data_IF_223015964680
#
_entry.id   IF_223015964680
#
_cell.length_a   1.000
_cell.length_b   1.000
_cell.length_c   1.000
_cell.angle_alpha   90.00
_cell.angle_beta   90.00
_cell.angle_gamma   90.00
#
_symmetry.space_group_name_H-M   'P 1'
#
loop_
_entity.id
_entity.type
_entity.pdbx_description
1 polymer ?
#
# COMPACT_ATOMS: atom_id res chain seq x y z
N UNK A 1 -29.17 8.32 20.41
CA UNK A 1 -28.09 6.24 20.89
C UNK A 1 -28.84 5.82 20.29
N UNK A 2 -27.87 5.12 19.02
CA UNK A 2 -28.34 4.13 18.70
C UNK A 2 -28.44 2.64 19.23
N UNK A 3 -29.03 1.43 18.33
CA UNK A 3 -29.10 0.34 19.62
C UNK A 3 -27.28 -0.09 19.91
N UNK A 4 -27.93 -1.24 20.55
CA UNK A 4 -26.41 -2.28 20.57
C UNK A 4 -26.19 -2.66 19.48
N UNK A 5 -25.02 -1.75 18.74
CA UNK A 5 -24.41 -2.82 17.35
C UNK A 5 -24.29 -1.40 16.49
N UNK A 6 -25.26 -0.43 16.68
CA UNK A 6 -24.79 0.34 15.63
C UNK A 6 -23.48 1.28 16.09
N UNK A 7 -22.81 1.64 15.03
CA UNK A 7 -21.83 2.42 15.29
C UNK A 7 -22.53 3.79 14.48
N UNK A 8 -22.17 4.96 15.15
CA UNK A 8 -22.73 6.25 14.92
C UNK A 8 -21.60 6.66 13.31
N UNK A 9 -21.87 6.45 12.49
CA UNK A 9 -20.47 7.39 11.37
C UNK A 9 -20.14 8.61 11.65
N UNK A 10 -19.16 9.13 11.62
CA UNK A 10 -18.86 10.43 10.87
C UNK A 10 -19.73 11.02 9.56
N UNK A 11 -19.69 12.11 9.17
CA UNK A 11 -19.79 12.55 8.07
C UNK A 11 -19.09 11.79 7.08
N UNK A 12 -19.20 11.34 5.68
CA UNK A 12 -18.47 9.82 5.00
C UNK A 12 -18.50 10.74 3.38
N UNK A 13 -17.52 10.98 2.78
CA UNK A 13 -17.16 11.68 1.46
C UNK A 13 -17.79 10.52 0.62
N UNK A 14 -18.99 10.74 -0.27
CA UNK A 14 -19.04 9.73 -0.98
C UNK A 14 -18.37 9.59 -2.34
N UNK A 15 -17.81 9.57 -3.38
CA UNK A 15 -17.44 9.70 -4.63
C UNK A 15 -18.48 8.89 -5.25
N UNK A 16 -19.16 9.88 -6.30
CA UNK A 16 -20.43 8.63 -6.91
C UNK A 16 -19.96 8.67 -8.45
N UNK A 17 -19.13 8.04 -9.01
CA UNK A 17 -18.68 7.83 -10.31
C UNK A 17 -18.94 6.11 -10.71
N UNK A 18 -18.69 6.05 -11.81
CA UNK A 18 -18.92 4.78 -12.66
C UNK A 18 -16.81 4.32 -12.17
N UNK A 19 -17.62 2.79 -11.75
CA UNK A 19 -16.29 1.96 -10.92
C UNK A 19 -15.70 1.50 -11.47
N UNK A 20 -14.51 1.94 -12.41
CA UNK A 20 -13.55 1.74 -13.30
C UNK A 20 -13.80 -0.05 -13.16
N UNK A 21 -13.32 -0.63 -11.54
CA UNK A 21 -13.41 -1.82 -11.53
C UNK A 21 -14.32 -2.56 -10.42
N UNK A 22 -15.48 -2.36 -11.48
CA UNK A 22 -16.59 -2.91 -10.95
C UNK A 22 -17.06 -4.45 -11.94
N UNK A 23 -15.70 -4.66 -12.70
CA UNK A 23 -15.85 -5.75 -13.40
C UNK A 23 -14.34 -6.79 -12.93
N UNK A 24 -13.63 -6.11 -11.77
CA UNK A 24 -12.29 -6.56 -11.03
C UNK A 24 -12.37 -7.88 -10.95
N UNK A 25 -13.76 -8.47 -10.95
CA UNK A 25 -14.14 -10.11 -10.35
C UNK A 25 -15.32 -10.12 -11.34
N UNK A 26 -15.10 -11.05 -12.51
CA UNK A 26 -16.21 -11.31 -13.34
C UNK A 26 -17.26 -12.37 -12.90
N UNK A 27 -16.64 -12.97 -11.71
CA UNK A 27 -17.58 -14.35 -11.07
C UNK A 27 -18.31 -13.72 -10.09
N UNK A 28 -18.08 -12.62 -9.67
CA UNK A 28 -19.03 -12.34 -8.33
C UNK A 28 -20.16 -11.16 -8.68
N UNK A 29 -20.75 -10.83 -8.55
CA UNK A 29 -21.78 -9.13 -8.21
C UNK A 29 -20.99 -8.23 -8.41
N UNK A 30 -21.13 -7.43 -9.17
CA UNK A 30 -20.32 -6.02 -9.70
C UNK A 30 -19.79 -5.81 -8.01
N UNK A 31 -18.43 -5.27 -8.08
CA UNK A 31 -18.11 -4.46 -6.88
C UNK A 31 -18.63 -2.80 -7.40
N UNK A 32 -19.74 -3.01 -6.12
CA UNK A 32 -20.45 -1.42 -6.14
C UNK A 32 -19.49 -0.42 -5.51
N UNK A 33 -18.78 -0.27 -4.94
CA UNK A 33 -17.76 0.21 -4.30
C UNK A 33 -16.64 -0.30 -3.37
N UNK A 34 -15.71 1.06 -2.75
CA UNK A 34 -14.78 0.73 -2.15
C UNK A 34 -14.74 1.71 -0.80
N UNK A 35 -14.27 0.99 0.37
CA UNK A 35 -14.69 2.03 1.87
C UNK A 35 -13.19 2.34 2.34
N UNK A 36 -13.07 3.67 1.58
CA UNK A 36 -12.25 4.67 2.14
C UNK A 36 -11.31 4.59 3.70
N UNK A 37 -10.62 5.68 3.32
CA UNK A 37 -9.55 5.51 5.03
C UNK A 37 -10.68 6.52 5.93
N UNK A 38 -11.82 7.17 5.50
CA UNK A 38 -12.57 7.98 6.41
C UNK A 38 -13.67 7.01 6.93
N UNK A 39 -13.83 5.54 6.56
CA UNK A 39 -14.54 4.88 7.21
C UNK A 39 -13.04 4.15 8.45
N UNK A 40 -12.34 3.32 7.14
CA UNK A 40 -11.42 2.32 8.23
C UNK A 40 -10.40 2.87 9.17
N UNK A 41 -10.72 4.44 9.45
CA UNK A 41 -9.99 5.12 10.49
C UNK A 41 -10.44 4.86 11.87
N UNK A 42 -12.27 4.04 11.60
CA UNK A 42 -12.78 3.95 13.17
C UNK A 42 -12.36 2.82 13.41
N UNK A 43 -10.96 1.94 13.19
CA UNK A 43 -11.72 0.81 12.89
C UNK A 43 -9.49 0.49 13.20
N UNK A 44 -9.35 -0.73 13.71
CA UNK A 44 -7.61 -1.45 13.94
C UNK A 44 -8.80 -2.43 12.57
N UNK A 45 -7.99 -2.52 11.76
CA UNK A 45 -8.28 -3.75 10.16
C UNK A 45 -7.15 -4.77 10.50
N UNK A 46 -7.71 -5.62 10.46
CA UNK A 46 -7.05 -7.15 10.05
C UNK A 46 -7.21 -7.55 8.86
N UNK A 47 -6.81 -7.66 7.93
CA UNK A 47 -6.82 -8.45 6.79
C UNK A 47 -5.87 -9.80 6.31
N UNK A 48 -7.06 -10.69 6.50
CA UNK A 48 -6.19 -12.03 6.51
C UNK A 48 -6.35 -13.05 5.04
N UNK A 49 -5.95 -12.32 3.96
CA UNK A 49 -6.29 -12.83 2.70
C UNK A 49 -6.40 -14.73 2.80
N UNK A 50 -5.23 -14.74 3.64
CA UNK A 50 -4.85 -16.79 3.41
C UNK A 50 -6.40 -17.47 4.05
N UNK A 51 -6.87 -16.57 5.30
CA UNK A 51 -8.07 -17.20 5.77
C UNK A 51 -9.63 -16.82 5.20
N UNK A 52 -9.45 -15.64 4.07
CA UNK A 52 -10.76 -15.00 3.32
C UNK A 52 -11.29 -14.03 4.35
N UNK A 53 -10.39 -13.49 5.57
CA UNK A 53 -11.22 -12.83 6.61
C UNK A 53 -10.72 -11.43 6.51
N UNK A 54 -11.47 -10.47 6.68
CA UNK A 54 -11.47 -8.76 7.07
C UNK A 54 -11.93 -8.90 8.62
N UNK A 55 -10.86 -8.65 9.87
CA UNK A 55 -11.53 -8.19 10.72
C UNK A 55 -11.69 -6.69 11.03
N UNK A 56 -12.60 -5.88 11.54
CA UNK A 56 -12.69 -4.89 12.28
C UNK A 56 -12.73 -4.61 13.57
N UNK A 57 -11.84 -4.54 14.44
CA UNK A 57 -11.21 -3.84 16.02
C UNK A 57 -11.39 -2.63 16.32
N UNK A 58 -12.00 -2.40 17.76
CA UNK A 58 -12.43 -0.89 18.07
C UNK A 58 -10.96 -0.71 17.91
N UNK A 59 -10.50 0.77 17.62
CA UNK A 59 -9.58 1.25 17.89
C UNK A 59 -8.26 1.30 18.72
N UNK A 60 -7.21 1.10 18.95
CA UNK A 60 -5.86 0.73 19.81
C UNK A 60 -6.21 -1.14 20.08
N UNK A 61 -6.77 -1.49 20.03
CA UNK A 61 -6.58 -2.89 19.82
C UNK A 61 -6.11 -3.93 18.96
N UNK A 62 -5.43 -3.31 17.90
CA UNK A 62 -4.67 -4.00 16.95
C UNK A 62 -3.40 -4.77 17.08
N UNK A 63 -2.34 -3.25 18.06
CA UNK A 63 -1.00 -3.68 18.35
C UNK A 63 -1.48 -5.09 19.25
N UNK A 64 -2.38 -5.21 20.61
CA UNK A 64 -2.65 -6.90 21.22
C UNK A 64 -2.87 -7.78 20.42
N UNK A 65 -4.14 -7.58 19.35
CA UNK A 65 -4.05 -8.52 18.47
C UNK A 65 -2.51 -9.41 17.65
N UNK A 66 -2.40 -8.01 17.38
CA UNK A 66 -0.73 -8.56 16.47
C UNK A 66 0.64 -9.76 17.01
N UNK A 67 0.86 -9.01 17.93
CA UNK A 67 1.43 -9.51 19.37
C UNK A 67 1.09 -11.09 19.62
N UNK A 68 -0.07 -10.76 19.69
CA UNK A 68 -0.76 -12.28 19.98
C UNK A 68 -0.92 -13.33 18.96
N UNK A 69 -0.56 -12.53 17.51
CA UNK A 69 -0.40 -13.61 16.21
C UNK A 69 1.08 -13.37 15.73
N UNK A 70 1.94 -13.08 16.17
CA UNK A 70 3.09 -13.19 16.22
C UNK A 70 3.63 -12.01 14.62
N UNK A 71 2.26 -11.12 14.16
CA UNK A 71 2.77 -10.09 13.46
C UNK A 71 4.20 -9.68 14.30
N UNK A 72 4.75 -8.96 12.75
CA UNK A 72 5.85 -7.61 12.88
C UNK A 72 5.62 -6.56 12.37
N UNK A 73 5.67 -5.68 13.25
CA UNK A 73 5.90 -4.09 13.49
C UNK A 73 6.47 -3.96 12.06
N UNK A 74 5.54 -3.17 11.10
CA UNK A 74 6.79 -2.52 9.98
C UNK A 74 6.49 -1.08 10.72
N UNK A 75 7.48 -0.26 10.31
CA UNK A 75 7.68 1.11 10.57
C UNK A 75 6.63 1.92 9.64
N UNK A 76 5.45 2.55 9.86
CA UNK A 76 4.44 3.32 8.67
C UNK A 76 4.88 4.52 9.32
N UNK A 77 4.38 5.50 8.23
CA UNK A 77 3.78 6.68 8.55
C UNK A 77 2.59 7.29 8.04
N UNK A 78 1.90 7.65 8.56
CA UNK A 78 0.97 8.99 7.88
C UNK A 78 1.33 9.46 6.66
N UNK A 79 1.02 9.97 5.87
CA UNK A 79 0.83 10.96 4.47
C UNK A 79 0.04 12.01 4.58
N UNK A 80 0.34 13.37 5.12
CA UNK A 80 -0.80 14.59 5.14
C UNK A 80 -1.67 14.15 5.79
N UNK A 81 -2.73 15.09 5.30
CA UNK A 81 -4.12 15.09 5.84
C UNK A 81 -4.66 13.71 5.01
N UNK A 82 -4.44 13.26 4.15
CA UNK A 82 -4.97 12.07 3.36
C UNK A 82 -5.07 10.52 4.11
N UNK A 83 -4.52 10.83 5.24
CA UNK A 83 -4.63 9.31 6.08
C UNK A 83 -4.16 8.37 5.58
N UNK A 84 -3.40 8.25 4.41
CA UNK A 84 -2.87 7.23 3.62
C UNK A 84 -1.77 7.05 4.43
N UNK A 85 -1.50 5.08 4.64
CA UNK A 85 -0.33 5.17 5.20
C UNK A 85 1.10 4.53 4.12
N UNK A 86 1.90 4.82 4.84
CA UNK A 86 3.57 4.75 3.94
C UNK A 86 3.99 3.79 4.56
N UNK A 87 4.94 3.52 3.76
CA UNK A 87 6.04 2.43 4.83
C UNK A 87 7.71 2.51 3.73
N UNK A 88 8.58 2.43 4.03
CA UNK A 88 9.36 2.34 3.69
C UNK A 88 10.23 1.07 3.29
N UNK A 89 9.94 1.12 1.27
CA UNK A 89 10.09 -0.32 0.56
C UNK A 89 11.46 0.09 0.23
N UNK A 90 12.47 -1.17 -0.12
CA UNK A 90 13.13 -1.62 -0.24
C UNK A 90 13.39 -2.87 -1.25
N UNK A 91 13.89 -3.03 -1.50
CA UNK A 91 14.62 -4.25 -2.41
C UNK A 91 15.73 -5.42 -1.44
N UNK A 92 15.83 -6.85 -1.73
CA UNK A 92 16.41 -7.58 -0.64
C UNK A 92 17.70 -7.28 -0.88
N UNK A 93 19.11 -6.82 0.10
CA UNK A 93 20.68 -6.45 -0.39
C UNK A 93 20.33 -4.84 -0.29
N UNK A 94 19.22 -3.93 -0.91
CA UNK A 94 19.62 -2.21 -0.95
C UNK A 94 19.05 -1.87 0.16
N UNK A 95 19.72 -1.12 0.82
CA UNK A 95 19.56 -0.04 2.11
C UNK A 95 19.17 1.19 1.92
N UNK A 96 19.01 1.65 0.65
CA UNK A 96 18.31 3.21 0.38
C UNK A 96 16.06 2.80 0.05
N UNK A 97 15.54 2.95 0.94
CA UNK A 97 14.37 2.88 0.73
C UNK A 97 13.44 3.97 -0.05
N UNK A 98 12.25 3.73 -1.06
CA UNK A 98 11.45 4.51 -1.08
C UNK A 98 10.37 4.79 -0.22
N UNK A 99 9.40 5.73 -0.26
CA UNK A 99 8.12 5.99 0.17
C UNK A 99 7.33 5.08 -0.62
N UNK A 100 6.44 4.35 0.01
CA UNK A 100 5.33 3.56 -0.97
C UNK A 100 3.97 4.01 0.11
N UNK A 101 3.26 4.10 -0.79
CA UNK A 101 2.01 4.13 -0.24
C UNK A 101 1.08 2.58 -0.05
N UNK A 102 0.54 2.31 1.06
CA UNK A 102 -0.15 1.19 1.24
C UNK A 102 -1.78 1.39 0.63
N UNK A 103 -1.85 0.36 -0.25
CA UNK A 103 -3.09 0.65 -1.35
C UNK A 103 -3.59 -0.66 -1.59
N UNK A 104 -4.89 -1.04 -0.88
CA UNK A 104 -5.77 -2.37 -1.43
C UNK A 104 -6.82 -1.93 -2.03
N UNK A 105 -6.78 -0.93 -2.88
CA UNK A 105 -7.78 -1.00 -4.14
C UNK A 105 -7.12 -1.10 -5.36
N UNK A 106 -5.59 -0.80 -5.09
CA UNK A 106 -4.53 -1.34 -6.62
C UNK A 106 -4.27 -2.98 -6.64
N UNK A 107 -4.37 -3.81 -7.82
CA UNK A 107 -3.92 -5.08 -7.79
C UNK A 107 -2.92 -5.13 -8.25
N UNK A 108 -2.04 -3.90 -8.30
CA UNK A 108 -0.35 -4.22 -8.97
C UNK A 108 0.00 -3.51 -7.61
N UNK A 109 1.41 -3.72 -7.10
CA UNK A 109 2.06 -2.85 -7.14
C UNK A 109 2.96 -1.69 -8.31
N UNK A 110 3.13 -0.45 -7.74
CA UNK A 110 3.28 0.16 -9.12
C UNK A 110 4.75 1.20 -8.36
N UNK A 111 5.88 1.31 -9.16
CA UNK A 111 6.99 2.48 -9.06
C UNK A 111 7.20 3.89 -10.37
N UNK A 112 7.72 4.82 -9.35
CA UNK A 112 7.89 5.82 -10.58
C UNK A 112 9.00 5.37 -10.88
N UNK A 113 9.60 6.23 -12.11
CA UNK A 113 10.93 6.20 -12.49
C UNK A 113 12.23 6.11 -11.56
N UNK A 114 11.95 7.26 -10.50
CA UNK A 114 12.83 7.39 -9.62
C UNK A 114 13.11 6.15 -8.74
N UNK A 115 12.08 5.60 -8.05
CA UNK A 115 11.96 4.87 -7.16
C UNK A 115 12.30 3.46 -8.04
N UNK A 116 12.31 3.29 -9.32
CA UNK A 116 12.85 2.20 -9.57
C UNK A 116 14.65 2.02 -9.79
N UNK A 117 14.94 3.06 -10.16
CA UNK A 117 16.52 3.93 -10.08
C UNK A 117 17.04 3.45 -8.64
N UNK A 118 16.29 4.13 -7.92
CA UNK A 118 16.99 3.21 -6.09
C UNK A 118 16.59 2.10 -6.05
N UNK A 119 15.88 1.34 -6.62
CA UNK A 119 15.73 0.13 -6.30
C UNK A 119 16.17 -0.76 -7.29
N UNK A 120 17.34 -0.42 -8.15
CA UNK A 120 18.33 -1.04 -9.09
C UNK A 120 17.81 -1.68 -9.99
N UNK A 121 16.59 -1.09 -10.59
CA UNK A 121 16.00 -2.06 -11.66
C UNK A 121 16.31 -1.18 -13.08
N UNK A 122 16.46 -1.83 -14.09
CA UNK A 122 16.94 -1.38 -15.69
C UNK A 122 16.03 0.09 -15.59
N UNK A 123 16.86 0.96 -15.77
CA UNK A 123 16.40 2.95 -16.81
C UNK A 123 15.31 2.39 -17.76
N UNK A 124 14.53 3.24 -17.86
CA UNK A 124 13.50 3.50 -18.96
C UNK A 124 13.41 2.95 -20.21
N UNK A 125 14.62 3.50 -20.80
CA UNK A 125 15.08 3.05 -22.14
C UNK A 125 15.38 1.53 -22.45
N UNK A 126 15.61 0.06 -21.15
CA UNK A 126 15.75 -0.78 -21.49
C UNK A 126 14.98 -1.70 -21.73
N UNK A 127 15.53 -2.84 -23.14
CA UNK A 127 14.94 -3.29 -23.23
C UNK A 127 14.34 -4.40 -22.13
N UNK A 128 14.89 -4.79 -21.33
CA UNK A 128 14.12 -5.41 -20.16
C UNK A 128 12.67 -5.56 -20.24
N UNK A 129 12.10 -4.27 -20.42
CA UNK A 129 10.79 -3.33 -20.46
C UNK A 129 10.00 -4.11 -21.53
N UNK A 130 10.43 -4.30 -22.36
CA UNK A 130 10.14 -4.25 -24.12
C UNK A 130 9.31 -5.56 -23.90
N UNK A 131 9.77 -7.03 -23.12
CA UNK A 131 9.13 -8.50 -23.55
C UNK A 131 7.61 -8.47 -22.13
N UNK A 132 7.35 -7.80 -21.13
CA UNK A 132 6.96 -8.04 -20.06
C UNK A 132 5.48 -7.57 -20.52
N UNK A 133 4.92 -8.30 -19.56
CA UNK A 133 3.49 -7.56 -19.51
C UNK A 133 3.20 -5.86 -19.09
N UNK A 134 2.66 -5.53 -19.71
CA UNK A 134 2.16 -4.10 -19.18
C UNK A 134 1.04 -4.18 -18.67
N UNK A 135 0.81 -3.19 -17.48
CA UNK A 135 -0.55 -3.20 -16.65
C UNK A 135 -0.87 -1.90 -17.09
N UNK A 136 -2.01 -2.01 -17.08
CA UNK A 136 -3.05 -0.41 -17.35
C UNK A 136 -3.45 -0.11 -16.24
N UNK A 137 -3.03 1.43 -16.19
CA UNK A 137 -3.56 2.52 -14.74
C UNK A 137 -4.67 2.91 -15.72
N UNK A 138 -5.80 3.39 -15.12
CA UNK A 138 -6.76 4.73 -15.55
C UNK A 138 -6.33 5.84 -14.92
N UNK A 139 -5.58 7.06 -14.96
CA UNK A 139 -5.65 8.46 -14.41
C UNK A 139 -6.75 8.72 -14.15
N UNK A 140 -6.73 9.49 -12.97
CA UNK A 140 -8.24 10.47 -12.76
C UNK A 140 -8.72 11.53 -13.57
N UNK A 141 -8.19 11.48 -15.05
CA UNK A 141 -8.94 12.13 -16.02
C UNK A 141 -9.32 10.94 -17.11
N UNK A 142 -9.47 9.73 -16.70
CA UNK A 142 -9.99 8.96 -17.32
C UNK A 142 -8.82 8.01 -18.56
N UNK A 143 -7.50 8.60 -18.55
CA UNK A 143 -6.79 8.02 -19.93
C UNK A 143 -6.06 6.88 -19.29
N UNK A 144 -6.02 5.95 -20.40
CA UNK A 144 -5.08 4.78 -19.90
C UNK A 144 -3.82 4.98 -19.89
N UNK A 145 -2.57 4.75 -18.95
CA UNK A 145 -1.59 4.67 -18.75
C UNK A 145 -1.04 3.27 -18.87
N UNK A 146 -0.31 3.30 -20.14
CA UNK A 146 0.65 1.38 -20.15
C UNK A 146 1.60 2.20 -19.24
N UNK A 147 1.70 0.97 -18.53
CA UNK A 147 3.02 0.78 -17.86
C UNK A 147 3.71 -0.52 -18.08
N UNK A 148 5.09 -0.28 -18.29
CA UNK A 148 6.11 -1.47 -18.55
C UNK A 148 6.23 -2.37 -17.06
N UNK A 149 6.43 -3.49 -16.87
CA UNK A 149 6.82 -4.10 -15.55
C UNK A 149 8.07 -4.99 -15.38
N UNK A 150 8.23 -4.97 -14.54
CA UNK A 150 9.70 -6.00 -14.12
C UNK A 150 9.61 -6.51 -12.86
N UNK A 151 10.07 -7.88 -12.85
CA UNK A 151 10.08 -9.14 -11.71
C UNK A 151 10.79 -8.36 -10.83
N UNK A 152 10.36 -8.15 -9.46
CA UNK A 152 11.72 -7.94 -8.73
C UNK A 152 10.98 -8.65 -7.41
N UNK A 153 11.68 -8.64 -6.68
CA UNK A 153 11.15 -9.02 -4.96
C UNK A 153 11.65 -8.02 -4.04
N UNK A 154 10.81 -7.34 -3.51
CA UNK A 154 10.53 -6.66 -2.44
C UNK A 154 10.36 -6.81 -0.84
N UNK A 155 10.75 -5.95 -0.20
CA UNK A 155 11.03 -5.52 1.28
C UNK A 155 10.66 -4.34 1.97
N UNK A 156 10.63 -4.69 3.22
CA UNK A 156 11.33 -3.21 3.61
C UNK A 156 12.05 -2.52 4.48
N UNK A 157 12.10 -1.55 5.11
CA UNK A 157 13.24 -0.92 5.78
C UNK A 157 12.79 -0.30 7.29
N UNK A 158 13.31 -0.67 7.95
CA UNK A 158 12.60 0.17 9.41
C UNK A 158 13.21 1.84 9.08
N UNK A 159 13.76 2.22 10.86
CA UNK A 159 14.02 3.63 11.16
C UNK A 159 15.12 4.03 10.40
N UNK A 160 15.53 5.25 10.28
CA UNK A 160 16.85 5.69 9.68
C UNK A 160 17.96 5.67 11.24
N UNK A 161 18.94 5.03 11.41
CA UNK A 161 19.87 4.85 11.97
C UNK A 161 21.10 5.94 11.85
N UNK A 162 22.17 6.24 12.47
CA UNK A 162 23.53 6.41 11.82
C UNK A 162 23.96 6.04 10.66
N UNK A 163 24.18 4.68 10.62
CA UNK A 163 25.16 3.97 9.54
C UNK A 163 23.88 3.60 8.42
N UNK A 164 22.53 4.24 8.39
CA UNK A 164 21.81 3.82 7.08
C UNK A 164 20.12 3.61 7.86
N UNK A 165 19.22 2.74 7.11
CA UNK A 165 18.31 2.29 7.83
C UNK A 165 18.05 0.91 8.01
N UNK A 166 17.56 0.76 9.50
CA UNK A 166 17.23 -0.61 10.10
C UNK A 166 17.08 -1.50 9.12
N UNK A 167 17.68 -2.72 9.10
CA UNK A 167 17.06 -4.16 7.92
C UNK A 167 15.90 -4.61 8.82
N UNK A 168 14.84 -5.64 8.61
CA UNK A 168 14.12 -6.38 8.45
C UNK A 168 14.55 -6.97 9.98
N UNK A 169 14.12 -7.83 10.90
CA UNK A 169 14.31 -8.67 11.86
C UNK A 169 14.95 -10.00 10.62
N UNK A 170 15.63 -10.31 11.33
CA UNK A 170 16.06 -12.01 10.70
C UNK A 170 15.05 -13.26 10.30
N UNK A 171 14.01 -12.93 11.07
CA UNK A 171 13.06 -14.09 11.03
C UNK A 171 11.70 -13.40 9.70
N UNK A 172 12.26 -12.20 9.33
CA UNK A 172 11.47 -11.46 7.97
C UNK A 172 12.05 -12.20 6.98
N UNK A 173 11.23 -12.67 5.79
CA UNK A 173 11.62 -13.19 4.41
C UNK A 173 10.78 -11.89 3.57
N UNK A 174 11.87 -11.66 2.72
CA UNK A 174 10.97 -10.84 1.43
C UNK A 174 9.64 -10.92 1.68
N UNK A 175 8.76 -10.37 0.17
CA UNK A 175 7.95 -10.88 -0.22
C UNK A 175 8.56 -11.73 -1.44
N UNK A 176 7.78 -12.37 -1.97
CA UNK A 176 7.68 -13.38 -3.09
C UNK A 176 7.87 -12.50 -4.29
N UNK A 177 8.87 -12.60 -5.39
CA UNK A 177 8.45 -11.61 -6.52
C UNK A 177 7.49 -11.53 -6.97
N UNK A 178 6.90 -10.52 -7.58
CA UNK A 178 5.97 -9.47 -8.40
C UNK A 178 6.21 -8.59 -9.36
N UNK A 179 5.35 -8.93 -10.35
CA UNK A 179 5.79 -7.73 -11.49
C UNK A 179 5.20 -6.67 -11.01
N UNK A 180 6.16 -5.68 -10.90
CA UNK A 180 5.89 -4.13 -10.47
C UNK A 180 5.56 -3.52 -12.03
N UNK A 181 4.32 -2.86 -11.84
CA UNK A 181 4.59 -1.51 -12.66
C UNK A 181 5.50 -0.62 -12.51
N UNK A 182 6.19 -0.06 -13.38
CA UNK A 182 7.46 1.03 -13.53
C UNK A 182 7.08 2.31 -13.86
N UNK A 183 6.15 3.54 -13.96
CA UNK A 183 6.07 4.87 -14.58
C UNK A 183 5.33 5.36 -13.37
N UNK A 184 5.43 7.07 -13.90
CA UNK A 184 5.27 8.01 -13.30
C UNK A 184 3.24 8.58 -13.07
N UNK A 185 2.89 7.34 -11.94
CA UNK A 185 1.39 7.47 -11.61
C UNK A 185 1.27 9.34 -10.75
N UNK A 186 0.13 9.79 -11.43
CA UNK A 186 -0.20 10.99 -11.06
C UNK A 186 -0.49 11.31 -9.33
N UNK A 187 -0.67 10.18 -9.00
CA UNK A 187 -1.37 10.02 -7.33
C UNK A 187 -0.19 10.24 -6.35
N UNK A 188 0.87 10.24 -7.15
CA UNK A 188 2.62 10.25 -6.22
C UNK A 188 2.54 11.76 -6.14
N UNK A 189 2.57 12.50 -7.39
CA UNK A 189 2.41 13.75 -6.92
C UNK A 189 1.70 14.47 -6.10
N UNK A 190 0.29 14.25 -6.01
CA UNK A 190 -0.73 14.56 -5.61
C UNK A 190 -0.86 14.57 -3.93
N UNK A 191 -0.20 12.85 -3.78
CA UNK A 191 -0.67 12.37 -1.93
C UNK A 191 0.76 12.52 -1.78
N UNK A 192 1.73 12.69 -2.29
CA UNK A 192 2.78 12.69 -1.63
C UNK A 192 3.44 14.50 -1.46
N UNK A 193 3.04 15.42 -2.18
CA UNK A 193 3.21 16.52 -2.25
C UNK A 193 2.47 17.32 -0.91
N UNK A 194 3.37 19.14 -0.71
CA UNK A 194 2.70 19.58 0.82
C UNK A 194 1.81 20.32 0.32
N UNK A 195 0.55 20.18 -0.42
CA UNK A 195 -0.21 20.91 -1.20
C UNK A 195 -0.47 22.21 -2.26
N UNK A 196 0.69 22.71 -1.93
CA UNK A 196 1.33 23.35 -2.83
C UNK A 196 2.36 23.03 -4.19
N UNK A 197 3.15 22.04 -3.82
CA UNK A 197 4.09 22.19 -4.62
C UNK A 197 3.69 20.38 -4.94
N UNK A 198 3.96 19.54 -6.29
CA UNK A 198 3.85 18.23 -6.26
C UNK A 198 5.04 17.70 -6.14
N UNK A 199 4.58 16.03 -5.14
CA UNK A 199 5.61 15.77 -4.79
C UNK A 199 6.96 15.07 -6.11
N UNK A 200 8.24 14.92 -6.58
CA UNK A 200 8.84 14.56 -7.37
C UNK A 200 9.94 13.70 -7.32
N UNK A 201 10.04 12.88 -5.68
CA UNK A 201 10.83 12.00 -5.38
C UNK A 201 10.45 10.47 -5.66
N UNK A 202 10.98 9.54 -5.89
CA UNK A 202 11.24 8.40 -5.42
C UNK A 202 9.84 7.95 -4.71
N UNK A 203 8.80 7.26 -5.73
CA UNK A 203 7.43 6.90 -4.72
C UNK A 203 7.22 5.50 -5.67
N UNK A 204 6.43 4.90 -4.40
CA UNK A 204 5.82 3.30 -4.83
C UNK A 204 3.97 3.29 -4.51
N UNK A 205 3.47 2.51 -5.01
CA UNK A 205 2.05 2.47 -4.39
C UNK A 205 2.45 0.78 -4.30
N UNK A 206 1.66 0.39 -2.94
CA UNK A 206 2.40 -1.30 -3.14
C UNK A 206 0.75 -2.02 -2.74
N UNK A 207 0.31 -2.71 -4.04
CA UNK A 207 -0.69 -3.45 -4.70
C UNK A 207 -1.33 -4.58 -3.55
N UNK A 208 -2.12 -5.30 -4.15
CA UNK A 208 -2.58 -6.49 -3.42
C UNK A 208 -2.03 -7.66 -3.87
N UNK A 209 -1.09 -7.71 -4.93
CA UNK A 209 0.03 -8.63 -5.50
C UNK A 209 1.09 -8.67 -4.83
N UNK A 210 1.12 -7.61 -3.15
CA UNK A 210 2.42 -7.59 -2.64
C UNK A 210 1.72 -8.12 -1.10
N UNK A 211 0.49 -7.15 -0.79
CA UNK A 211 -0.34 -6.98 0.58
C UNK A 211 -0.85 -8.20 0.59
N UNK A 212 -1.63 -9.08 -0.42
CA UNK A 212 -2.45 -10.28 -0.49
C UNK A 212 -1.66 -11.32 -0.07
N UNK A 213 0.03 -11.58 -0.21
CA UNK A 213 0.48 -12.65 0.22
C UNK A 213 0.65 -12.83 1.92
N UNK A 214 0.43 -11.63 2.22
CA UNK A 214 0.33 -12.24 3.95
C UNK A 214 -1.01 -11.55 4.54
N UNK A 215 -0.85 -11.83 5.98
CA UNK A 215 -1.73 -11.49 6.77
C UNK A 215 -1.59 -10.07 7.02
N UNK A 216 -1.95 -8.67 7.36
CA UNK A 216 -1.51 -7.50 8.22
C UNK A 216 -2.75 -6.85 8.72
N UNK A 217 -2.27 -6.17 9.88
CA UNK A 217 -2.84 -5.51 11.03
C UNK A 217 -2.98 -3.98 10.52
N UNK A 218 -3.57 -3.16 9.83
CA UNK A 218 -3.79 -1.51 9.86
C UNK A 218 -3.84 -1.67 11.38
N UNK A 219 -3.06 -0.72 12.31
CA UNK A 219 -3.79 -0.34 13.69
C UNK A 219 -3.91 1.77 13.34
N UNK A 220 -5.36 1.95 13.67
CA UNK A 220 -5.57 3.18 13.57
C UNK A 220 -5.87 4.08 14.91
N UNK A 221 -4.97 4.68 14.90
CA UNK A 221 -4.83 5.64 16.59
C UNK A 221 -5.12 6.72 16.10
N UNK A 222 -5.30 7.67 17.86
CA UNK A 222 -5.57 8.72 18.04
C UNK A 222 -4.34 9.18 17.39
N UNK A 223 -4.16 10.24 16.46
CA UNK A 223 -2.82 10.99 15.80
C UNK A 223 -2.21 10.13 15.06
N UNK A 224 -1.02 11.12 14.75
CA UNK A 224 0.06 11.04 13.44
C UNK A 224 0.62 9.54 13.23
N UNK A 225 0.99 8.78 14.29
CA UNK A 225 1.70 7.62 14.39
C UNK A 225 0.49 6.31 14.65
N UNK A 226 0.76 5.51 13.07
CA UNK A 226 -0.31 4.33 12.88
C UNK A 226 0.82 3.63 12.59
N UNK A 227 0.65 2.41 12.89
CA UNK A 227 1.25 1.05 12.57
C UNK A 227 0.40 0.50 11.50
N UNK A 228 1.67 -0.49 11.05
CA UNK A 228 1.57 -1.61 10.18
C UNK A 228 1.63 -2.56 10.82
N UNK A 229 0.83 -4.25 10.91
CA UNK A 229 2.07 -5.03 11.45
C UNK A 229 1.86 -6.08 10.50
N UNK A 230 2.77 -6.88 9.71
CA UNK A 230 2.98 -7.80 8.81
C UNK A 230 3.29 -9.35 9.33
N UNK A 231 2.92 -10.57 8.59
CA UNK A 231 3.15 -11.76 8.57
C UNK A 231 4.67 -11.71 8.50
N UNK A 232 5.68 -12.48 9.14
CA UNK A 232 6.66 -12.83 8.87
C UNK A 232 7.24 -13.37 7.64
N UNK A 233 5.99 -14.53 7.09
CA UNK A 233 6.21 -15.51 6.25
C UNK A 233 4.94 -15.90 5.60
#
# INVERSE_FOLDING_TARGET
VGEQGDLKLPPLTALITDFPQEHIDPKHDPVEGMLGMELLNLFDVDFDFRAGRVRLYRAGKGAAVAAASGLLEVPAAVINETGLYAIRLARPGMLQPVIALVDCGSTFTALNWKAAEILGLPPKQDTAYAKGPQVMAIGVDGRPLQLPTFQTQLTWTGNLQSTGFEPPPSVWKPWQAVSVAVGDLPVFADALGDGLNPYTGPAALLGLDVLGQRRFILETGQGRQRRLFVSPN
#
